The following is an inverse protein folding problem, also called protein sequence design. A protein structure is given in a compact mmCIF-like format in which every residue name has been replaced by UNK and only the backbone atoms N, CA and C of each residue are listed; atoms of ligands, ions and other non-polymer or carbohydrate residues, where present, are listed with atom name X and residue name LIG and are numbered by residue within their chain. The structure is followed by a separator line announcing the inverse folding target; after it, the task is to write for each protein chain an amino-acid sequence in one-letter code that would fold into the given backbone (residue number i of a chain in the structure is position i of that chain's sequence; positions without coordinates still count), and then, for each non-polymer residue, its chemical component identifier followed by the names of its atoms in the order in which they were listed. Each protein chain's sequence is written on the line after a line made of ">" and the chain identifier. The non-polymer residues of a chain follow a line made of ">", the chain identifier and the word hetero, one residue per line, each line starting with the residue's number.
data_IF_769431524947
#
_entry.id   IF_769431524947
#
_cell.length_a   1.000
_cell.length_b   1.000
_cell.length_c   1.000
_cell.angle_alpha   90.00
_cell.angle_beta   90.00
_cell.angle_gamma   90.00
#
_symmetry.space_group_name_H-M   'P 1'
#
loop_
_entity.id
_entity.type
_entity.pdbx_description
1 polymer ?
#
# COMPACT_ATOMS: atom_id res chain seq x y z
N UNK A 1 7.58 -6.72 -9.01
CA UNK A 1 6.67 -6.27 -7.39
C UNK A 1 6.40 -7.83 -6.44
N UNK A 2 6.84 -7.55 -6.10
CA UNK A 2 6.38 -8.77 -4.90
C UNK A 2 5.33 -8.32 -3.36
N UNK A 3 4.75 -9.43 -2.97
CA UNK A 3 3.37 -8.79 -2.01
C UNK A 3 4.36 -8.22 -0.87
N UNK A 4 4.06 -7.51 -0.20
CA UNK A 4 4.71 -6.51 1.14
C UNK A 4 5.34 -5.59 0.54
N UNK A 5 5.64 -4.87 -0.81
CA UNK A 5 6.61 -4.08 -1.63
C UNK A 5 6.04 -3.03 -1.05
N UNK A 6 6.66 -1.80 -0.91
CA UNK A 6 6.13 -0.30 -0.55
C UNK A 6 7.25 0.32 -2.03
N UNK A 7 5.75 0.39 -2.86
CA UNK A 7 6.24 1.15 -3.92
C UNK A 7 5.33 3.04 -4.42
N UNK A 8 6.48 3.27 -4.86
CA UNK A 8 5.48 5.12 -5.29
C UNK A 8 5.25 5.04 -6.75
N UNK A 9 3.84 5.58 -6.78
CA UNK A 9 2.68 5.16 -7.52
C UNK A 9 2.27 6.23 -8.28
N UNK A 10 2.01 6.03 -9.09
CA UNK A 10 1.39 7.73 -10.09
C UNK A 10 -0.14 7.38 -10.11
N UNK A 11 -0.96 7.86 -9.35
CA UNK A 11 -2.24 7.17 -9.36
C UNK A 11 -3.35 9.10 -9.72
N UNK A 12 -4.21 8.41 -10.40
CA UNK A 12 -4.36 9.29 -11.28
C UNK A 12 -6.41 8.79 -11.36
N UNK A 13 -7.48 9.49 -11.24
CA UNK A 13 -7.28 10.94 -12.03
C UNK A 13 -6.72 11.85 -10.65
N UNK A 14 -5.66 12.74 -10.64
CA UNK A 14 -5.07 13.91 -9.74
C UNK A 14 -6.63 15.19 -9.46
N UNK A 15 -7.35 14.72 -8.25
CA UNK A 15 -8.46 16.19 -7.64
C UNK A 15 -8.13 16.80 -7.34
N UNK A 16 -8.66 18.19 -7.45
CA UNK A 16 -8.43 19.32 -5.91
C UNK A 16 -6.93 19.32 -5.70
N UNK A 17 -6.87 19.80 -4.63
CA UNK A 17 -5.24 20.16 -4.43
C UNK A 17 -4.56 18.96 -4.29
N UNK A 18 -4.47 17.70 -4.54
CA UNK A 18 -3.78 16.79 -4.59
C UNK A 18 -2.72 17.16 -5.60
N UNK A 19 -1.06 16.88 -5.21
CA UNK A 19 -0.02 17.34 -5.60
C UNK A 19 0.40 16.23 -6.77
N UNK A 20 0.71 16.17 -7.98
CA UNK A 20 1.26 15.27 -9.05
C UNK A 20 0.41 14.31 -9.08
N UNK A 21 -0.66 13.67 -8.24
CA UNK A 21 -1.21 12.28 -8.16
C UNK A 21 -0.09 10.91 -7.82
N UNK A 22 0.72 11.55 -6.93
CA UNK A 22 2.14 10.54 -6.87
C UNK A 22 1.30 9.74 -5.08
N UNK A 23 1.68 8.69 -4.80
CA UNK A 23 1.20 7.86 -3.63
C UNK A 23 2.22 6.99 -3.24
N UNK A 24 2.46 6.83 -2.22
CA UNK A 24 3.25 5.29 -1.82
C UNK A 24 2.12 4.45 -1.38
N UNK A 25 1.90 3.25 -1.81
CA UNK A 25 1.66 2.21 -2.38
C UNK A 25 1.76 0.73 -1.22
N UNK A 26 1.30 -0.39 -0.92
CA UNK A 26 2.16 -1.36 -0.30
C UNK A 26 1.12 -2.23 -1.06
N UNK A 27 1.90 -3.30 -2.12
CA UNK A 27 1.42 -4.26 -2.81
C UNK A 27 0.50 -5.19 -1.82
N UNK A 28 -0.19 -5.48 -1.98
CA UNK A 28 -0.83 -6.76 -1.34
C UNK A 28 -1.37 -8.10 -1.52
N UNK A 29 -1.40 -8.02 -3.25
CA UNK A 29 -1.65 -8.66 -3.69
C UNK A 29 -0.58 -10.32 -4.15
N UNK A 30 -1.12 -11.43 -4.11
CA UNK A 30 -0.06 -12.49 -3.87
C UNK A 30 1.01 -12.59 -5.07
N UNK A 31 2.09 -13.11 -5.13
CA UNK A 31 2.91 -13.39 -5.86
C UNK A 31 2.31 -13.53 -7.11
N UNK A 32 1.44 -14.81 -7.49
CA UNK A 32 0.85 -15.79 -8.53
C UNK A 32 0.14 -14.05 -9.38
N UNK A 33 -0.93 -13.71 -8.42
CA UNK A 33 -1.55 -12.63 -9.23
C UNK A 33 0.00 -11.73 -9.52
N UNK A 34 0.60 -10.83 -9.16
CA UNK A 34 1.51 -9.93 -9.49
C UNK A 34 2.43 -10.46 -10.91
N UNK A 35 2.66 -12.11 -11.30
CA UNK A 35 3.20 -12.09 -11.60
C UNK A 35 2.94 -12.26 -12.93
N UNK A 36 1.16 -13.01 -13.42
CA UNK A 36 0.84 -13.00 -14.61
C UNK A 36 -0.23 -12.09 -15.08
N UNK A 37 -0.35 -11.39 -14.27
CA UNK A 37 -1.55 -9.99 -14.62
C UNK A 37 -1.02 -8.50 -14.82
N UNK A 38 -1.84 -7.33 -15.54
CA UNK A 38 -1.09 -6.51 -15.54
C UNK A 38 -1.27 -5.31 -14.82
N UNK A 39 -2.07 -6.29 -13.37
CA UNK A 39 -2.35 -5.02 -12.22
C UNK A 39 -2.05 -5.64 -11.26
N UNK A 40 -1.66 -4.92 -9.81
CA UNK A 40 -1.28 -5.42 -8.76
C UNK A 40 -2.51 -4.39 -7.52
N UNK A 41 -2.44 -5.32 -6.23
CA UNK A 41 -3.54 -4.67 -5.66
C UNK A 41 -2.67 -4.60 -4.95
N UNK A 42 -3.31 -3.38 -4.47
CA UNK A 42 -2.58 -2.44 -3.31
C UNK A 42 -3.55 -1.66 -1.92
N UNK A 43 -3.11 -1.02 -0.91
CA UNK A 43 -3.29 -0.21 -0.35
C UNK A 43 -2.69 1.19 0.03
N UNK A 44 -3.28 2.12 -0.24
CA UNK A 44 -2.40 3.49 -0.35
C UNK A 44 -2.15 3.90 1.07
N UNK A 45 -0.84 4.41 1.50
CA UNK A 45 -0.55 5.03 2.49
C UNK A 45 -0.74 6.71 2.32
N UNK A 46 -1.03 6.55 4.00
CA UNK A 46 -1.49 8.61 3.95
C UNK A 46 0.00 8.71 5.69
N UNK A 47 0.21 9.78 5.30
CA UNK A 47 0.86 10.67 6.56
C UNK A 47 0.10 11.50 7.86
N UNK A 48 -1.24 11.27 6.68
CA UNK A 48 -2.16 12.10 7.88
C UNK A 48 -3.02 10.84 8.61
N UNK A 49 -2.30 10.66 9.87
CA UNK A 49 -2.67 9.40 10.83
C UNK A 49 -3.83 9.24 11.04
N UNK A 50 -4.87 9.01 11.04
CA UNK A 50 -5.85 8.80 12.12
C UNK A 50 -6.02 7.59 12.78
N UNK A 51 -5.45 6.76 12.65
CA UNK A 51 -5.38 5.75 13.53
C UNK A 51 -6.64 4.82 13.57
N UNK A 52 -7.46 4.51 12.27
CA UNK A 52 -8.74 4.50 12.35
C UNK A 52 -8.63 2.62 12.99
N UNK A 53 -9.59 1.87 12.90
CA UNK A 53 -9.29 0.54 13.12
C UNK A 53 -9.41 -0.12 11.76
N UNK A 54 -8.94 -1.18 11.81
CA UNK A 54 -8.83 -1.90 10.66
C UNK A 54 -7.40 -1.18 9.54
N UNK A 55 -6.99 -0.28 9.96
CA UNK A 55 -5.54 0.12 9.47
C UNK A 55 -4.25 0.39 10.46
N UNK A 56 -3.01 0.00 9.82
CA UNK A 56 -1.60 0.06 10.23
C UNK A 56 -1.37 1.18 10.23
N UNK A 57 -0.23 1.54 11.45
CA UNK A 57 0.48 2.71 10.82
C UNK A 57 1.73 1.87 11.51
N UNK A 58 2.62 2.47 10.10
CA UNK A 58 4.23 1.99 10.03
C UNK A 58 4.93 2.61 10.73
N UNK A 59 6.13 2.36 11.04
CA UNK A 59 6.80 3.49 11.94
C UNK A 59 8.20 3.56 10.41
N UNK A 60 8.61 4.69 10.21
CA UNK A 60 9.85 4.53 9.15
C UNK A 60 11.36 3.62 10.13
N UNK A 61 11.80 2.28 9.15
CA UNK A 61 12.65 1.92 9.91
C UNK A 61 13.57 1.30 8.10
N UNK A 62 14.45 0.58 8.94
CA UNK A 62 15.60 0.63 7.49
C UNK A 62 15.10 -0.28 6.51
N UNK A 63 13.93 -1.41 6.51
CA UNK A 63 13.37 -1.64 5.32
C UNK A 63 12.13 -1.35 4.65
N UNK A 64 11.55 -0.17 5.70
CA UNK A 64 10.54 -0.04 4.74
C UNK A 64 10.73 1.87 4.19
N UNK A 65 12.15 2.17 4.73
CA UNK A 65 12.72 3.64 3.84
C UNK A 65 11.31 4.47 3.69
N UNK A 66 10.37 4.53 4.95
CA UNK A 66 9.49 5.56 4.44
C UNK A 66 10.49 6.67 5.74
N UNK A 67 10.22 7.78 5.04
CA UNK A 67 10.88 9.23 5.82
C UNK A 67 9.76 9.59 7.08
N UNK A 68 8.51 9.65 7.37
CA UNK A 68 7.39 9.53 7.79
C UNK A 68 6.59 8.68 8.29
N UNK A 69 5.95 8.39 9.48
CA UNK A 69 5.20 7.37 10.01
C UNK A 69 4.03 7.65 9.27
N UNK A 70 3.37 6.59 8.73
CA UNK A 70 2.36 6.59 7.60
C UNK A 70 1.83 5.44 7.88
N UNK A 71 0.18 5.67 7.63
CA UNK A 71 -1.16 4.54 7.44
C UNK A 71 -1.26 4.11 6.45
N UNK A 72 -1.44 3.14 6.42
CA UNK A 72 -1.87 1.74 5.47
C UNK A 72 -3.67 1.99 5.49
N UNK A 73 -3.90 2.88 4.30
CA UNK A 73 -5.52 2.47 4.36
C UNK A 73 -5.63 1.49 3.48
N UNK A 74 -5.97 0.25 4.55
CA UNK A 74 -6.60 -0.85 4.10
C UNK A 74 -8.04 -0.86 3.54
N UNK A 75 -9.11 -0.01 4.15
CA UNK A 75 -10.23 -0.21 3.16
C UNK A 75 -10.23 1.04 1.76
N UNK A 76 -9.02 1.44 1.63
CA UNK A 76 -8.80 1.95 0.16
C UNK A 76 -8.48 0.98 -0.65
N UNK A 77 -8.69 -0.35 -0.64
CA UNK A 77 -7.88 -1.43 -1.04
C UNK A 77 -8.22 -1.41 -2.87
N UNK A 78 -7.54 -1.09 -3.72
CA UNK A 78 -7.97 -1.10 -5.21
C UNK A 78 -6.55 -1.89 -6.06
N UNK A 79 -6.97 -2.02 -7.35
CA UNK A 79 -6.25 -2.70 -8.25
C UNK A 79 -5.12 -1.09 -9.06
N UNK A 80 -4.64 -1.58 -8.90
CA UNK A 80 -3.55 -0.67 -9.83
C UNK A 80 -2.86 -1.22 -10.96
N UNK A 81 -2.30 -0.72 -12.21
CA UNK A 81 -1.60 -1.19 -13.38
C UNK A 81 -0.50 -1.21 -13.26
N UNK A 82 0.59 -2.22 -13.06
CA UNK A 82 2.25 -2.13 -12.96
C UNK A 82 2.70 -0.82 -13.40
N UNK A 83 2.56 -0.23 -14.67
CA UNK A 83 2.89 0.74 -15.16
C UNK A 83 3.23 1.88 -14.13
N UNK A 84 2.10 2.10 -13.55
CA UNK A 84 1.78 3.16 -12.60
C UNK A 84 2.99 2.98 -11.45
N UNK A 85 3.08 1.90 -11.05
CA UNK A 85 4.12 1.72 -10.04
C UNK A 85 5.75 2.21 -10.49
N UNK A 86 6.55 3.42 -10.18
CA UNK A 86 7.38 4.05 -10.70
C UNK A 86 8.57 3.57 -9.67
N UNK A 87 8.93 3.47 -8.97
CA UNK A 87 10.34 3.46 -8.07
C UNK A 87 9.54 2.46 -6.76
N UNK A 88 10.38 1.63 -6.44
CA UNK A 88 9.96 0.70 -5.09
C UNK A 88 11.13 1.54 -4.46
N UNK A 89 10.11 1.37 -2.93
CA UNK A 89 10.82 2.57 -2.04
C UNK A 89 11.22 1.25 -0.74
N UNK A 90 10.74 0.18 -0.62
CA UNK A 90 11.10 -0.37 0.95
C UNK A 90 10.22 -1.56 0.88
N UNK A 91 9.98 -2.35 2.04
CA UNK A 91 9.23 -3.49 1.73
C UNK A 91 8.60 -3.49 3.43
N UNK A 92 7.97 -4.08 3.51
CA UNK A 92 7.23 -4.59 5.03
C UNK A 92 7.57 -5.70 5.71
N UNK A 93 7.44 -5.99 6.87
CA UNK A 93 8.30 -7.46 7.04
C UNK A 93 6.76 -8.21 6.92
N UNK A 94 7.64 -9.66 6.79
CA UNK A 94 6.24 -10.91 6.73
C UNK A 94 5.44 -10.58 7.57
N UNK A 95 5.57 -10.66 9.05
CA UNK A 95 4.69 -10.13 10.10
C UNK A 95 3.27 -9.10 9.43
N UNK A 96 4.15 -8.02 9.25
CA UNK A 96 3.18 -6.76 9.21
C UNK A 96 2.04 -7.26 7.89
N UNK A 97 2.82 -8.06 6.60
CA UNK A 97 2.23 -7.85 5.61
C UNK A 97 0.84 -9.29 5.79
N UNK A 98 1.38 -10.21 6.91
CA UNK A 98 -0.04 -11.17 7.55
C UNK A 98 -0.95 -10.12 8.22
N UNK A 99 -0.44 -9.18 9.08
CA UNK A 99 -1.36 -8.45 9.80
C UNK A 99 -2.32 -7.90 9.10
N UNK A 100 -1.48 -7.02 7.83
CA UNK A 100 -2.45 -6.81 6.45
C UNK A 100 -3.86 -7.31 5.89
N UNK A 101 -3.34 -8.45 6.13
CA UNK A 101 -4.04 -9.59 5.45
C UNK A 101 -5.09 -9.95 6.17
N UNK A 102 -5.37 -9.83 7.35
CA UNK A 102 -6.00 -10.50 8.70
C UNK A 102 -6.54 -8.77 8.63
N UNK A 103 -6.38 -7.95 8.74
CA UNK A 103 -7.06 -6.85 8.79
C UNK A 103 -7.98 -6.61 7.71
N UNK A 104 -7.66 -7.20 6.91
CA UNK A 104 -8.15 -6.94 5.29
C UNK A 104 -9.66 -7.32 5.11
N UNK A 105 -8.88 -9.12 5.83
CA UNK A 105 -10.51 -10.25 6.26
C UNK A 105 -11.06 -9.37 6.96
N UNK A 106 -11.04 -8.96 7.63
CA UNK A 106 -11.88 -8.49 9.23
C UNK A 106 -12.98 -7.62 8.55
N UNK A 107 -12.62 -6.35 7.67
CA UNK A 107 -12.94 -4.99 7.10
C UNK A 107 -13.80 -5.67 6.13
N UNK A 108 -13.52 -7.41 5.32
CA UNK A 108 -14.69 -7.44 4.45
C UNK A 108 -15.75 -8.51 5.34
N UNK A 109 -15.12 -8.79 6.19
CA UNK A 109 -16.37 -9.80 7.32
C UNK A 109 -16.86 -9.17 8.09
N UNK A 110 -17.45 -8.42 8.96
CA UNK A 110 -17.26 -7.36 9.84
C UNK A 110 -17.97 -6.12 9.63
#
# INVERSE_FOLDING_TARGET
>A
MKQGEIWYAHLDPVKGSEQSGYRLVVVISGNLLNQYLPVVICFPLTTKIKNYKGNLVLQPDAMNNLTQASEVLTFHIRSVSKERLKKKIGKLTELQTILLKQYLNEILTY
#
